data_IF_799229475202
#
_entry.id   IF_799229475202
#
_cell.length_a   1.000
_cell.length_b   1.000
_cell.length_c   1.000
_cell.angle_alpha   90.00
_cell.angle_beta   90.00
_cell.angle_gamma   90.00
#
_symmetry.space_group_name_H-M   'P 1'
#
loop_
_entity.id
_entity.type
_entity.pdbx_description
1 polymer ?
#
# COMPACT_ATOMS: atom_id res chain seq x y z
N UNK A 1 29.45 -17.30 5.89
CA UNK A 1 28.19 -16.99 4.83
C UNK A 1 28.48 -15.82 4.13
N UNK A 2 28.89 -14.48 4.78
CA UNK A 2 29.57 -13.34 4.09
C UNK A 2 29.96 -13.64 2.46
N UNK A 3 31.17 -14.17 2.44
CA UNK A 3 32.24 -14.33 1.68
C UNK A 3 31.23 -15.19 0.59
N UNK A 4 30.65 -15.99 1.15
CA UNK A 4 29.55 -16.77 -0.06
C UNK A 4 28.50 -15.31 -0.56
N UNK A 5 27.86 -14.91 0.33
CA UNK A 5 26.94 -13.86 -0.26
C UNK A 5 28.13 -13.00 -1.15
N UNK A 6 28.66 -12.07 -1.36
CA UNK A 6 29.19 -11.65 -1.83
C UNK A 6 29.96 -12.39 -3.49
N UNK A 7 29.90 -13.87 -3.25
CA UNK A 7 30.36 -14.66 -4.40
C UNK A 7 29.18 -13.95 -5.73
N UNK A 8 28.56 -14.38 -5.18
CA UNK A 8 26.67 -14.83 -6.12
C UNK A 8 26.72 -13.22 -6.81
N UNK A 9 26.37 -14.00 -8.24
CA UNK A 9 26.15 -12.13 -8.94
C UNK A 9 25.23 -11.69 -8.71
N UNK A 10 25.00 -10.36 -9.28
CA UNK A 10 23.85 -9.38 -8.77
C UNK A 10 22.78 -10.22 -9.77
N UNK A 11 21.55 -9.50 -8.73
CA UNK A 11 20.23 -10.40 -9.21
C UNK A 11 20.49 -11.94 -8.78
N UNK A 12 20.93 -12.43 -8.04
CA UNK A 12 20.48 -13.75 -7.72
C UNK A 12 19.45 -13.94 -7.05
N UNK A 13 18.38 -14.81 -6.96
CA UNK A 13 17.36 -15.44 -6.25
C UNK A 13 17.62 -16.34 -5.33
N UNK A 14 19.04 -16.27 -4.97
CA UNK A 14 19.35 -17.43 -3.44
C UNK A 14 17.88 -17.64 -2.58
N UNK A 15 17.75 -18.54 -2.49
CA UNK A 15 16.51 -18.14 -1.21
C UNK A 15 17.41 -18.84 0.41
N UNK A 16 16.98 -18.93 1.44
CA UNK A 16 17.45 -19.98 2.65
C UNK A 16 17.38 -21.08 2.56
N UNK A 17 16.71 -21.12 1.35
CA UNK A 17 16.67 -22.98 1.68
C UNK A 17 17.37 -23.28 0.35
N UNK A 18 17.36 -23.04 -0.97
CA UNK A 18 19.03 -23.32 -1.50
C UNK A 18 19.75 -23.14 -1.32
N UNK A 19 20.29 -21.99 -0.39
CA UNK A 19 21.44 -21.74 0.48
C UNK A 19 21.58 -23.01 1.35
N UNK A 20 21.04 -23.56 1.96
CA UNK A 20 21.13 -24.67 3.25
C UNK A 20 21.15 -26.19 2.34
N UNK A 21 20.83 -26.32 1.43
CA UNK A 21 21.28 -27.30 0.17
C UNK A 21 22.71 -27.69 -0.17
N UNK A 22 22.99 -26.45 -0.25
CA UNK A 22 24.67 -26.31 -0.85
C UNK A 22 25.59 -26.12 0.28
N UNK A 23 25.29 -26.14 1.68
CA UNK A 23 25.57 -25.64 3.19
C UNK A 23 25.64 -27.08 4.03
N UNK A 24 26.73 -27.78 4.54
CA UNK A 24 26.33 -28.90 5.22
C UNK A 24 25.92 -28.50 7.00
N UNK A 25 26.09 -27.37 6.96
CA UNK A 25 25.41 -26.90 8.31
C UNK A 25 23.96 -26.69 8.25
N UNK A 26 23.21 -26.76 7.40
CA UNK A 26 21.69 -26.94 6.89
C UNK A 26 21.19 -25.71 8.00
N UNK A 27 20.01 -25.48 7.50
CA UNK A 27 18.99 -24.14 7.43
C UNK A 27 19.07 -23.39 8.47
N UNK A 28 18.62 -24.02 9.33
CA UNK A 28 18.86 -23.36 11.10
C UNK A 28 20.42 -22.44 11.36
N UNK A 29 21.28 -22.57 10.46
CA UNK A 29 22.55 -21.77 11.00
C UNK A 29 22.82 -21.28 9.83
N UNK A 30 22.31 -21.19 8.38
CA UNK A 30 22.47 -20.53 7.35
C UNK A 30 21.11 -19.17 7.77
N UNK A 31 20.27 -19.39 8.33
CA UNK A 31 19.14 -18.46 8.87
C UNK A 31 19.86 -17.69 9.96
N UNK A 32 20.75 -18.27 11.04
CA UNK A 32 21.42 -17.86 12.03
C UNK A 32 22.52 -16.75 11.66
N UNK A 33 23.06 -17.09 10.57
CA UNK A 33 24.45 -16.50 10.13
C UNK A 33 23.60 -15.65 9.26
N UNK A 34 22.23 -15.14 9.09
CA UNK A 34 21.94 -14.22 7.70
C UNK A 34 21.32 -13.12 9.20
N UNK A 35 20.90 -13.57 10.36
CA UNK A 35 20.28 -12.68 11.24
C UNK A 35 21.86 -11.73 11.82
N UNK A 36 22.89 -12.35 11.94
CA UNK A 36 23.47 -12.33 12.23
C UNK A 36 24.31 -11.14 11.49
N UNK A 37 24.43 -11.73 10.18
CA UNK A 37 24.96 -10.21 8.88
C UNK A 37 24.26 -9.15 9.13
N UNK A 38 22.55 -9.46 9.28
CA UNK A 38 21.70 -8.43 9.11
C UNK A 38 21.74 -6.79 10.95
N UNK A 39 22.00 -7.59 12.00
CA UNK A 39 22.80 -7.11 12.99
C UNK A 39 23.78 -6.47 12.82
N UNK A 40 25.02 -7.01 12.27
CA UNK A 40 26.33 -6.49 12.36
C UNK A 40 26.12 -5.65 10.89
N UNK A 41 25.08 -5.25 10.21
CA UNK A 41 25.25 -4.02 9.24
C UNK A 41 25.78 -4.74 8.19
N UNK A 42 26.54 -5.96 7.32
CA UNK A 42 26.78 -6.20 6.16
C UNK A 42 25.38 -7.05 5.27
N UNK A 43 24.19 -6.90 5.73
CA UNK A 43 22.97 -7.32 5.00
C UNK A 43 21.86 -6.43 5.54
N UNK A 44 21.29 -6.03 4.50
CA UNK A 44 19.64 -5.00 4.27
C UNK A 44 19.22 -5.12 3.83
N UNK A 45 17.97 -5.83 4.23
CA UNK A 45 16.61 -6.06 3.11
C UNK A 45 15.74 -4.72 3.26
N UNK A 46 15.06 -4.21 1.64
CA UNK A 46 14.21 -3.30 1.75
C UNK A 46 13.05 -4.27 1.29
N UNK A 47 11.77 -3.65 1.26
CA UNK A 47 10.44 -4.04 0.55
C UNK A 47 10.36 -2.85 -0.24
N UNK A 48 9.99 -2.59 -2.11
CA UNK A 48 9.82 -1.52 -2.56
C UNK A 48 8.80 -2.13 -3.62
N UNK A 49 7.75 -0.91 -3.50
CA UNK A 49 7.20 -1.31 -4.80
C UNK A 49 7.42 -0.21 -5.76
N UNK A 50 6.77 -0.75 -6.53
CA UNK A 50 6.71 -0.47 -8.03
C UNK A 50 5.51 0.78 -8.46
N UNK A 51 6.19 1.63 -8.44
CA UNK A 51 5.33 2.60 -8.79
C UNK A 51 4.22 2.56 -9.94
N UNK A 52 4.58 2.23 -11.18
CA UNK A 52 3.82 1.82 -12.35
C UNK A 52 2.95 0.45 -12.07
N UNK A 53 3.73 -0.70 -11.74
CA UNK A 53 2.93 -1.36 -12.01
C UNK A 53 2.24 -2.07 -10.20
N UNK A 54 2.38 -1.25 -9.09
CA UNK A 54 2.41 -1.60 -7.91
C UNK A 54 2.97 -2.87 -7.29
N UNK A 55 3.95 -3.64 -8.18
CA UNK A 55 4.54 -4.70 -7.68
C UNK A 55 5.18 -4.84 -6.32
N UNK A 56 5.24 -5.50 -5.68
CA UNK A 56 6.13 -5.44 -4.40
C UNK A 56 7.57 -6.67 -5.14
N UNK A 57 8.74 -5.61 -4.44
CA UNK A 57 9.74 -6.24 -4.36
C UNK A 57 10.97 -6.71 -3.47
N UNK A 58 11.19 -7.18 -3.04
CA UNK A 58 12.35 -7.78 -1.66
C UNK A 58 13.58 -7.35 -2.26
N UNK A 59 14.36 -6.43 -2.06
CA UNK A 59 15.79 -6.02 -2.18
C UNK A 59 16.55 -6.22 -1.06
N UNK A 60 17.69 -6.91 -1.57
CA UNK A 60 18.98 -7.45 -0.54
C UNK A 60 20.26 -6.79 -0.89
N UNK A 61 20.57 -6.12 -0.16
CA UNK A 61 21.71 -5.41 0.32
C UNK A 61 23.11 -5.95 0.32
N UNK A 62 24.41 -6.43 0.22
CA UNK A 62 25.40 -6.99 0.75
C UNK A 62 26.45 -6.62 0.57
N UNK A 63 27.00 -5.83 1.62
CA UNK A 63 28.09 -4.66 1.55
C UNK A 63 29.40 -5.82 2.56
N UNK A 64 30.97 -5.47 1.48
CA UNK A 64 32.10 -6.05 2.06
C UNK A 64 32.29 -5.55 3.45
N UNK A 65 31.76 -4.32 3.84
CA UNK A 65 32.08 -3.43 4.97
C UNK A 65 30.61 -2.95 5.91
N UNK A 66 30.48 -3.25 6.63
CA UNK A 66 29.06 -3.12 8.04
C UNK A 66 28.92 -1.28 7.69
N UNK A 67 27.48 -1.09 7.06
CA UNK A 67 27.04 -0.11 7.07
C UNK A 67 25.82 0.32 7.94
N UNK A 68 26.27 1.41 8.94
CA UNK A 68 25.37 1.37 10.14
C UNK A 68 24.24 3.08 9.99
N UNK A 69 25.19 3.57 9.11
CA UNK A 69 24.58 4.83 9.14
C UNK A 69 23.73 4.53 7.76
N UNK A 70 21.92 5.37 8.23
CA UNK A 70 21.37 4.73 7.71
C UNK A 70 21.56 5.64 5.67
N UNK A 71 21.91 6.85 6.26
CA UNK A 71 22.24 7.54 4.84
C UNK A 71 23.46 7.08 4.05
N UNK A 72 24.20 6.11 4.31
CA UNK A 72 24.91 5.40 3.97
C UNK A 72 24.40 4.01 2.88
N UNK A 73 23.70 3.00 4.26
CA UNK A 73 22.96 2.19 3.37
C UNK A 73 21.62 2.43 1.66
N UNK A 74 21.06 4.18 2.12
CA UNK A 74 19.96 4.53 1.39
C UNK A 74 21.26 4.76 -0.13
N UNK A 75 22.10 5.43 0.50
CA UNK A 75 22.94 5.17 -0.75
C UNK A 75 23.52 4.34 -1.63
N UNK A 76 24.27 3.18 -1.02
CA UNK A 76 24.15 2.13 -1.57
C UNK A 76 23.15 0.99 -2.13
N UNK A 77 21.84 1.32 -1.53
CA UNK A 77 20.55 1.15 -2.69
C UNK A 77 20.36 1.64 -4.08
N UNK A 78 20.29 2.81 -3.69
CA UNK A 78 19.97 3.95 -4.92
C UNK A 78 20.99 3.61 -5.94
N UNK A 79 22.52 3.03 -5.33
CA UNK A 79 23.09 2.90 -6.56
C UNK A 79 22.50 1.32 -7.64
N UNK A 80 21.86 0.85 -7.13
CA UNK A 80 21.15 -0.23 -8.16
C UNK A 80 19.89 0.28 -8.63
N UNK A 81 20.51 1.85 -9.99
CA UNK A 81 19.89 1.78 -10.91
C UNK A 81 20.23 0.85 -12.05
N UNK A 82 18.84 0.22 -12.78
CA UNK A 82 19.13 -0.64 -13.82
C UNK A 82 19.98 0.27 -14.99
N UNK A 83 20.99 0.71 -15.45
CA UNK A 83 21.36 0.68 -16.88
C UNK A 83 22.93 0.92 -17.26
N UNK A 84 23.45 0.37 -17.62
CA UNK A 84 24.68 0.19 -18.34
C UNK A 84 25.64 0.90 -18.03
N UNK A 85 26.61 0.21 -17.23
CA UNK A 85 27.78 -0.01 -16.69
C UNK A 85 28.63 -0.95 -16.79
N UNK A 86 30.07 -1.14 -17.42
CA UNK A 86 30.70 -2.42 -17.31
C UNK A 86 31.84 -2.20 -16.42
N UNK A 87 32.59 -3.38 -16.42
CA UNK A 87 33.44 -3.60 -14.77
C UNK A 87 34.75 -2.51 -15.40
N UNK A 88 34.65 -1.49 -13.96
CA UNK A 88 36.05 -0.89 -14.13
C UNK A 88 36.80 -1.68 -12.55
N UNK A 89 37.37 -2.58 -12.44
CA UNK A 89 38.45 -2.66 -11.08
C UNK A 89 39.40 -1.31 -11.54
N UNK A 90 39.68 -0.92 -10.65
CA UNK A 90 41.02 -0.03 -10.55
C UNK A 90 41.43 0.32 -8.93
N UNK A 91 42.42 -0.40 -8.27
CA UNK A 91 42.65 0.26 -6.92
C UNK A 91 43.75 1.25 -6.64
N UNK A 92 44.24 1.76 -5.84
CA UNK A 92 43.64 3.01 -4.99
C UNK A 92 44.72 3.84 -4.92
N UNK A 93 44.63 5.36 -4.71
CA UNK A 93 45.47 6.54 -4.64
C UNK A 93 44.73 7.65 -3.07
N UNK A 94 45.59 7.50 -2.02
CA UNK A 94 45.96 9.10 -1.89
C UNK A 94 45.03 9.66 -1.14
N UNK A 95 45.22 10.09 -0.15
CA UNK A 95 44.95 11.34 0.84
C UNK A 95 45.24 12.56 0.77
N UNK A 96 44.34 13.64 0.44
CA UNK A 96 44.66 15.19 0.91
C UNK A 96 44.05 15.50 1.77
N UNK A 97 45.14 16.22 2.70
CA UNK A 97 44.51 16.80 3.74
C UNK A 97 44.13 18.61 3.80
N UNK A 98 42.98 18.76 4.37
CA UNK A 98 43.08 20.17 3.93
C UNK A 98 42.55 21.15 3.59
N UNK A 99 41.49 21.69 3.59
CA UNK A 99 41.31 23.49 4.13
C UNK A 99 39.56 23.79 4.43
N UNK A 100 39.63 24.36 5.26
CA UNK A 100 38.23 24.73 6.12
C UNK A 100 37.70 25.87 6.00
N UNK A 101 36.70 26.43 5.69
CA UNK A 101 36.07 27.36 5.61
C UNK A 101 34.55 27.26 6.21
N UNK A 102 34.21 28.29 6.72
CA UNK A 102 33.77 28.90 8.13
C UNK A 102 32.00 29.10 7.24
N UNK A 103 31.12 28.91 8.28
CA UNK A 103 29.57 30.12 8.26
C UNK A 103 28.66 29.38 8.06
N UNK A 104 28.12 28.88 9.53
CA UNK A 104 26.53 29.57 10.00
C UNK A 104 25.63 28.78 10.39
N UNK A 105 25.59 27.73 11.31
CA UNK A 105 24.70 28.34 12.03
C UNK A 105 23.05 28.23 11.82
N UNK A 106 22.16 27.37 12.39
CA UNK A 106 20.99 27.18 12.76
C UNK A 106 21.06 25.82 13.29
N UNK A 107 20.80 26.12 14.67
CA UNK A 107 20.30 25.14 16.00
C UNK A 107 19.95 23.73 15.44
N UNK A 108 21.04 22.63 16.38
CA UNK A 108 20.33 21.89 17.43
C UNK A 108 18.93 20.93 17.03
N UNK A 109 18.73 19.65 17.74
CA UNK A 109 19.21 18.91 18.75
C UNK A 109 18.72 17.10 18.25
N UNK A 110 19.66 16.39 17.82
CA UNK A 110 19.74 15.25 18.23
C UNK A 110 18.75 14.99 19.93
N UNK A 111 18.20 14.20 20.70
CA UNK A 111 18.85 13.07 21.54
C UNK A 111 17.89 12.09 21.41
N UNK A 112 18.99 11.10 21.69
CA UNK A 112 18.63 9.24 22.07
C UNK A 112 18.53 9.52 23.53
N UNK A 113 17.63 8.59 24.13
CA UNK A 113 16.60 8.40 24.91
C UNK A 113 17.22 8.58 26.57
N UNK A 114 16.14 9.07 27.03
CA UNK A 114 15.91 8.73 28.42
C UNK A 114 15.01 7.68 28.82
N UNK A 115 14.75 6.61 29.25
CA UNK A 115 13.77 5.81 30.10
C UNK A 115 13.23 6.87 31.14
N UNK A 116 12.08 7.55 31.35
CA UNK A 116 11.05 8.05 31.97
C UNK A 116 9.99 9.16 31.03
N UNK A 117 8.90 8.77 31.43
CA UNK A 117 7.76 9.52 31.44
C UNK A 117 7.57 10.42 30.84
N UNK A 118 7.28 9.77 29.26
CA UNK A 118 6.59 10.71 27.94
C UNK A 118 5.05 10.56 28.60
N UNK A 119 4.87 11.46 29.51
CA UNK A 119 3.46 11.77 29.67
C UNK A 119 3.37 13.00 28.27
N UNK A 120 3.55 12.81 27.31
CA UNK A 120 3.30 13.58 25.91
C UNK A 120 1.93 13.61 25.78
N UNK A 121 1.82 15.64 25.31
CA UNK A 121 0.54 15.66 24.99
C UNK A 121 -0.16 15.19 23.63
N UNK A 122 -0.45 13.55 24.00
CA UNK A 122 -0.82 13.04 23.08
C UNK A 122 -2.42 13.95 22.92
N UNK A 123 -3.03 14.71 21.59
CA UNK A 123 -4.02 15.23 21.12
C UNK A 123 -5.17 14.81 22.42
N UNK A 124 -6.15 14.78 23.08
CA UNK A 124 -6.72 14.52 24.09
C UNK A 124 -7.73 13.49 22.89
N UNK A 125 -7.84 13.97 21.89
CA UNK A 125 -8.60 13.30 21.01
C UNK A 125 -7.82 11.94 20.16
N UNK A 126 -6.59 11.92 20.62
CA UNK A 126 -5.62 10.58 19.65
C UNK A 126 -5.87 9.88 21.63
N UNK A 127 -5.58 10.10 22.33
CA UNK A 127 -5.54 9.64 23.61
C UNK A 127 -7.27 8.84 23.83
N UNK A 128 -8.51 9.64 23.28
CA UNK A 128 -9.79 9.24 23.53
C UNK A 128 -10.49 8.54 22.47
N UNK A 129 -9.47 8.23 21.41
CA UNK A 129 -9.49 7.10 20.47
C UNK A 129 -8.64 6.28 20.16
N UNK A 130 -7.27 6.10 21.14
CA UNK A 130 -6.81 4.95 21.75
C UNK A 130 -7.43 3.91 22.76
N UNK A 131 -8.15 4.83 23.65
CA UNK A 131 -8.97 4.20 24.63
C UNK A 131 -10.10 3.38 24.48
N UNK A 132 -10.88 4.07 23.25
CA UNK A 132 -11.55 3.18 22.11
C UNK A 132 -11.50 2.17 21.53
N UNK A 133 -10.01 2.43 21.18
CA UNK A 133 -9.86 1.40 20.66
C UNK A 133 -9.66 -0.29 21.75
N UNK A 134 -9.12 0.42 22.74
CA UNK A 134 -8.87 -0.47 23.58
C UNK A 134 -9.80 -1.34 24.71
N UNK A 135 -11.17 -0.60 24.30
CA UNK A 135 -12.28 -0.72 25.26
C UNK A 135 -12.98 -1.83 23.86
N UNK A 136 -12.68 -2.10 22.87
CA UNK A 136 -13.09 -2.92 21.57
C UNK A 136 -12.80 -3.99 21.47
N UNK A 137 -11.16 -3.76 21.83
CA UNK A 137 -11.03 -5.42 22.13
C UNK A 137 -10.86 -5.93 23.41
N UNK A 138 -11.30 -5.30 24.46
CA UNK A 138 -12.17 -6.06 25.44
C UNK A 138 -13.52 -6.73 25.52
N UNK A 139 -13.90 -6.36 24.70
CA UNK A 139 -15.19 -6.30 24.10
C UNK A 139 -15.19 -7.82 23.15
N UNK A 140 -15.16 -7.49 22.17
CA UNK A 140 -14.73 -8.13 21.12
C UNK A 140 -13.47 -9.17 20.89
N UNK A 141 -13.57 -10.22 21.56
CA UNK A 141 -11.92 -10.62 21.49
C UNK A 141 -11.53 -11.30 19.91
N UNK A 142 -11.72 -11.00 19.18
CA UNK A 142 -11.02 -11.69 18.01
C UNK A 142 -10.44 -9.92 17.65
N UNK A 143 -10.73 -8.33 17.93
CA UNK A 143 -10.15 -7.55 17.89
C UNK A 143 -9.28 -6.86 19.07
N UNK A 144 -8.88 -8.48 19.91
CA UNK A 144 -7.77 -8.26 20.94
C UNK A 144 -6.12 -7.22 20.21
N UNK A 145 -6.38 -5.95 20.70
CA UNK A 145 -4.64 -4.79 20.26
C UNK A 145 -4.02 -4.89 21.72
N UNK A 146 -2.65 -5.13 21.14
CA UNK A 146 -1.66 -4.54 22.44
C UNK A 146 -1.88 -3.12 22.89
N UNK A 147 -1.73 -2.52 23.50
CA UNK A 147 -1.33 -1.11 23.82
C UNK A 147 -0.75 -0.34 22.84
N UNK A 148 0.14 -0.70 22.31
CA UNK A 148 1.63 -0.50 21.27
C UNK A 148 0.60 -0.05 20.20
N UNK A 149 -0.22 -1.08 19.86
CA UNK A 149 -1.16 -1.30 18.42
C UNK A 149 -2.17 -0.31 18.47
N UNK A 150 -3.50 -0.09 20.07
CA UNK A 150 -3.95 0.42 20.09
C UNK A 150 -3.54 2.12 19.58
N UNK A 151 -2.31 2.52 20.37
CA UNK A 151 -1.78 3.80 20.27
C UNK A 151 -1.40 4.35 18.77
N UNK A 152 -0.88 3.07 17.87
CA UNK A 152 -0.25 3.35 16.22
C UNK A 152 -1.47 3.85 15.76
N UNK A 153 -2.72 2.82 15.79
CA UNK A 153 -4.02 2.96 14.73
C UNK A 153 -4.77 4.47 15.74
N UNK A 154 -4.80 4.82 16.70
CA UNK A 154 -5.11 5.64 17.25
C UNK A 154 -5.28 7.55 16.41
N UNK A 155 -4.45 7.70 15.62
CA UNK A 155 -4.27 8.57 14.44
C UNK A 155 -5.54 8.24 13.81
N UNK A 156 -5.78 7.30 13.33
CA UNK A 156 -6.61 6.99 12.14
C UNK A 156 -7.94 6.72 12.47
N UNK A 157 -8.30 6.67 14.05
CA UNK A 157 -9.65 6.49 14.32
C UNK A 157 -9.85 7.89 14.34
N UNK A 158 -8.78 8.96 15.53
CA UNK A 158 -9.11 10.35 15.84
C UNK A 158 -9.80 11.18 14.26
N UNK A 159 -8.78 10.56 13.00
CA UNK A 159 -9.50 11.36 11.83
C UNK A 159 -11.01 11.23 11.54
N UNK A 160 -11.28 9.62 11.96
CA UNK A 160 -12.52 9.62 11.56
C UNK A 160 -13.75 10.27 12.42
N UNK A 161 -12.86 10.26 13.49
CA UNK A 161 -14.22 11.28 14.91
C UNK A 161 -13.80 12.39 14.42
N UNK A 162 -12.94 13.12 14.23
CA UNK A 162 -13.02 14.22 13.77
C UNK A 162 -13.76 14.57 12.17
N UNK A 163 -13.99 13.58 11.56
CA UNK A 163 -15.07 13.69 10.53
C UNK A 163 -16.26 13.38 10.64
N UNK A 164 -16.66 13.12 12.12
CA UNK A 164 -18.03 13.70 12.39
C UNK A 164 -18.63 12.20 12.88
N UNK A 165 -18.12 11.10 12.56
CA UNK A 165 -18.48 10.08 12.88
C UNK A 165 -18.75 9.43 14.59
N UNK A 166 -19.56 9.22 15.25
CA UNK A 166 -19.61 9.18 16.80
C UNK A 166 -18.67 8.37 17.45
N UNK A 167 -18.50 7.64 18.65
CA UNK A 167 -17.31 6.82 19.34
C UNK A 167 -18.56 5.81 19.20
N UNK A 168 -19.67 5.69 19.37
CA UNK A 168 -20.64 4.68 19.23
C UNK A 168 -20.84 3.49 18.02
N UNK A 169 -21.01 4.25 16.52
CA UNK A 169 -21.08 4.08 16.00
C UNK A 169 -19.61 3.69 14.75
N UNK A 170 -18.64 4.25 15.64
CA UNK A 170 -17.45 3.83 15.49
C UNK A 170 -17.13 2.27 15.42
N UNK A 171 -17.24 2.38 17.03
CA UNK A 171 -17.24 0.80 17.58
C UNK A 171 -18.04 -0.29 17.13
N UNK A 172 -19.12 0.13 17.13
CA UNK A 172 -20.19 -0.80 15.82
C UNK A 172 -19.84 -1.21 14.49
N UNK A 173 -19.71 -0.32 13.94
CA UNK A 173 -18.82 -0.40 12.53
C UNK A 173 -17.34 -1.08 12.45
N UNK A 174 -16.52 -0.83 13.39
CA UNK A 174 -15.58 -1.60 13.07
C UNK A 174 -15.68 -3.19 13.87
N UNK A 175 -16.64 -3.83 14.21
CA UNK A 175 -17.18 -4.68 15.12
C UNK A 175 -17.97 -5.68 13.99
N UNK A 176 -18.70 -4.42 12.77
CA UNK A 176 -19.89 -5.28 12.09
C UNK A 176 -19.18 -6.14 11.15
N UNK A 177 -19.90 -7.73 11.44
CA UNK A 177 -20.02 -8.64 10.11
C UNK A 177 -17.77 -9.00 10.18
N UNK A 178 -17.92 -9.36 11.47
CA UNK A 178 -16.56 -9.87 11.54
C UNK A 178 -16.24 -11.53 10.74
N UNK A 179 -15.54 -11.31 9.86
CA UNK A 179 -14.94 -13.00 10.03
C UNK A 179 -15.15 -13.55 11.39
N UNK A 180 -15.25 -15.13 11.11
CA UNK A 180 -14.96 -16.49 12.45
C UNK A 180 -13.61 -16.12 12.95
N UNK A 181 -12.23 -16.13 12.37
CA UNK A 181 -11.21 -15.53 12.79
C UNK A 181 -10.42 -14.42 12.24
N UNK A 182 -10.20 -13.38 12.86
CA UNK A 182 -8.82 -12.50 12.86
C UNK A 182 -7.88 -12.61 12.83
N UNK A 183 -6.98 -13.22 12.10
CA UNK A 183 -5.41 -13.39 12.34
C UNK A 183 -4.55 -12.18 12.94
N UNK A 184 -5.15 -11.07 12.24
CA UNK A 184 -4.30 -9.49 12.52
C UNK A 184 -5.31 -8.16 12.14
N UNK A 185 -5.79 -8.45 14.08
CA UNK A 185 -6.65 -7.65 14.12
C UNK A 185 -6.17 -6.06 14.16
N UNK A 186 -5.27 -5.66 14.13
CA UNK A 186 -4.28 -4.00 13.66
C UNK A 186 -4.56 -3.91 12.43
N UNK A 187 -3.90 -4.98 11.48
CA UNK A 187 -4.23 -4.66 9.76
C UNK A 187 -5.55 -4.55 9.62
N UNK A 188 -6.50 -5.62 9.96
CA UNK A 188 -8.28 -5.42 9.72
C UNK A 188 -8.40 -4.44 10.26
N UNK A 189 -8.53 -3.95 11.50
CA UNK A 189 -8.70 -2.25 12.07
C UNK A 189 -7.78 -0.95 10.81
N UNK A 190 -6.70 -1.52 10.73
CA UNK A 190 -6.11 -0.09 9.94
C UNK A 190 -6.86 -0.41 8.43
N UNK A 191 -7.83 -1.36 7.58
CA UNK A 191 -8.06 -1.37 6.46
C UNK A 191 -9.50 -1.33 6.72
N UNK A 192 -10.44 -1.64 7.77
CA UNK A 192 -11.73 -0.61 7.87
C UNK A 192 -11.69 0.62 8.31
N UNK A 193 -10.68 1.38 8.97
CA UNK A 193 -10.79 2.88 9.03
C UNK A 193 -10.32 3.58 7.48
N UNK A 194 -9.65 2.94 6.72
CA UNK A 194 -9.03 3.68 5.94
C UNK A 194 -10.02 3.49 4.74
N UNK A 195 -10.20 1.77 4.58
CA UNK A 195 -11.05 1.65 3.02
C UNK A 195 -12.71 1.95 3.41
N UNK A 196 -13.03 1.94 4.58
CA UNK A 196 -14.68 1.66 4.52
C UNK A 196 -15.40 3.32 5.20
N UNK A 197 -14.63 3.94 6.17
CA UNK A 197 -14.86 4.80 6.76
C UNK A 197 -14.81 6.02 6.47
N UNK A 198 -13.28 5.81 5.89
CA UNK A 198 -12.34 7.49 5.16
C UNK A 198 -13.45 7.65 3.79
N UNK A 199 -13.89 6.32 3.29
CA UNK A 199 -14.66 6.46 2.12
C UNK A 199 -16.49 6.54 1.76
N UNK A 200 -16.50 6.39 3.12
CA UNK A 200 -17.99 6.45 3.60
C UNK A 200 -18.42 8.17 3.61
N UNK A 201 -17.49 9.26 3.50
CA UNK A 201 -17.21 10.37 4.02
C UNK A 201 -17.21 10.98 2.38
N UNK A 202 -16.48 10.24 1.52
CA UNK A 202 -16.65 10.42 0.04
C UNK A 202 -18.39 9.88 -0.50
N UNK A 203 -19.32 10.61 -0.35
CA UNK A 203 -20.20 9.95 -1.00
C UNK A 203 -20.34 9.92 -2.26
N UNK A 204 -20.50 8.22 -2.53
CA UNK A 204 -20.07 7.56 -3.84
C UNK A 204 -21.06 8.64 -4.88
N UNK A 205 -20.80 8.88 -5.81
CA UNK A 205 -21.81 9.80 -6.82
C UNK A 205 -22.80 8.88 -7.05
N UNK A 206 -24.05 9.48 -6.74
CA UNK A 206 -25.23 8.48 -6.10
C UNK A 206 -25.17 8.21 -8.15
N UNK A 207 -24.94 6.86 -8.29
CA UNK A 207 -25.23 6.65 -9.81
C UNK A 207 -26.81 7.12 -10.31
N UNK A 208 -26.28 7.86 -11.14
CA UNK A 208 -27.84 8.37 -11.67
C UNK A 208 -28.90 7.14 -12.34
N UNK A 209 -29.86 6.37 -11.51
CA UNK A 209 -29.88 5.18 -12.48
C UNK A 209 -30.38 5.75 -13.69
N UNK A 210 -29.36 4.58 -13.88
CA UNK A 210 -29.78 4.73 -16.19
C UNK A 210 -30.82 4.63 -16.46
N UNK A 211 -31.43 5.68 -17.05
CA UNK A 211 -32.71 5.60 -17.28
C UNK A 211 -32.67 4.72 -18.96
N UNK A 212 -33.98 4.86 -19.49
CA UNK A 212 -34.24 3.96 -20.44
C UNK A 212 -33.57 4.48 -21.95
N UNK A 213 -32.71 3.19 -22.35
CA UNK A 213 -32.01 4.11 -23.69
C UNK A 213 -32.95 4.89 -24.60
N UNK A 214 -32.63 5.60 -25.13
CA UNK A 214 -33.42 6.45 -26.03
C UNK A 214 -33.46 5.89 -27.60
N UNK A 215 -35.05 5.49 -28.09
CA UNK A 215 -35.46 5.41 -28.86
C UNK A 215 -35.63 5.65 -30.20
N UNK A 216 -34.85 5.21 -31.46
CA UNK A 216 -34.97 5.36 -32.90
C UNK A 216 -36.67 6.07 -32.98
N UNK A 217 -36.29 7.21 -33.33
CA UNK A 217 -38.16 7.40 -34.11
C UNK A 217 -38.65 7.00 -34.50
N UNK A 218 -38.01 6.25 -35.68
CA UNK A 218 -38.60 5.37 -36.88
C UNK A 218 -38.95 4.69 -36.67
N UNK A 219 -38.12 3.28 -36.29
CA UNK A 219 -37.99 1.66 -36.15
C UNK A 219 -38.22 1.68 -34.43
N UNK A 220 -38.31 2.61 -33.89
CA UNK A 220 -37.95 1.95 -32.12
C UNK A 220 -37.16 1.40 -31.38
N UNK A 221 -35.72 1.11 -32.49
CA UNK A 221 -34.86 0.58 -32.32
C UNK A 221 -33.71 1.49 -30.99
N UNK A 222 -33.60 1.10 -30.03
CA UNK A 222 -32.59 1.38 -28.78
C UNK A 222 -31.25 2.16 -29.24
N UNK A 223 -31.21 3.31 -29.22
CA UNK A 223 -30.13 3.75 -29.59
C UNK A 223 -28.64 3.75 -28.51
N UNK A 224 -27.29 4.05 -29.09
CA UNK A 224 -26.39 4.45 -27.69
C UNK A 224 -26.43 5.42 -26.72
N UNK A 225 -26.28 5.44 -25.56
CA UNK A 225 -26.72 6.56 -24.50
C UNK A 225 -25.68 7.69 -25.01
N UNK A 226 -26.94 8.95 -24.91
CA UNK A 226 -25.50 10.21 -25.43
C UNK A 226 -26.23 10.44 -26.69
N UNK A 227 -27.11 9.74 -27.27
CA UNK A 227 -27.52 10.28 -29.05
C UNK A 227 -28.33 11.45 -29.07
N UNK A 228 -27.56 12.44 -29.54
CA UNK A 228 -29.09 13.55 -29.50
C UNK A 228 -29.11 13.47 -31.12
N UNK A 229 -28.98 12.57 -31.61
CA UNK A 229 -30.12 12.46 -33.31
C UNK A 229 -31.26 11.97 -33.48
N UNK A 230 -32.30 11.42 -32.39
CA UNK A 230 -33.21 11.03 -32.43
C UNK A 230 -33.34 9.77 -33.39
N UNK A 231 -32.24 9.29 -34.35
CA UNK A 231 -32.79 8.25 -35.52
C UNK A 231 -31.48 7.32 -35.23
N UNK A 232 -31.61 5.98 -35.63
CA UNK A 232 -30.47 5.42 -35.82
C UNK A 232 -29.84 5.21 -37.28
N UNK A 233 -28.54 4.63 -37.05
CA UNK A 233 -27.55 5.22 -38.75
C UNK A 233 -28.28 3.89 -39.35
N UNK A 234 -29.11 3.27 -39.42
CA UNK A 234 -30.09 2.06 -40.46
C UNK A 234 -30.78 3.55 -41.10
N UNK A 235 -32.03 4.11 -39.91
CA UNK A 235 -33.36 4.84 -40.33
C UNK A 235 -32.23 6.77 -40.85
N UNK A 236 -31.30 6.86 -40.84
CA UNK A 236 -30.44 8.12 -40.84
C UNK A 236 -30.04 7.39 -42.75
N UNK A 237 -29.51 6.52 -42.76
CA UNK A 237 -29.01 5.60 -44.35
C UNK A 237 -30.42 5.50 -44.86
N UNK A 238 -31.37 5.14 -44.89
CA UNK A 238 -32.79 4.83 -45.25
C UNK A 238 -33.20 6.10 -45.42
N UNK A 239 -32.74 7.20 -45.30
CA UNK A 239 -34.00 8.45 -45.02
C UNK A 239 -33.62 8.97 -47.18
N UNK A 240 -32.71 8.30 -47.35
CA UNK A 240 -32.67 8.39 -49.07
C UNK A 240 -33.98 7.62 -50.12
N UNK A 241 -34.11 6.61 -49.29
CA UNK A 241 -35.49 5.76 -49.91
C UNK A 241 -36.79 5.65 -49.27
N UNK A 242 -37.81 6.34 -49.83
CA UNK A 242 -39.47 6.20 -49.52
C UNK A 242 -39.68 4.51 -48.79
N UNK A 243 -40.10 4.34 -47.88
CA UNK A 243 -40.55 3.22 -46.74
C UNK A 243 -41.27 2.06 -47.71
N UNK A 244 -40.74 0.95 -47.45
CA UNK A 244 -41.36 -0.19 -47.52
C UNK A 244 -42.30 -0.24 -46.18
N UNK A 245 -43.71 -0.33 -46.32
CA UNK A 245 -43.95 -0.92 -45.07
C UNK A 245 -43.92 -2.50 -45.11
N UNK A 246 -43.40 -2.89 -44.15
CA UNK A 246 -44.12 -4.22 -43.34
C UNK A 246 -44.88 -4.31 -42.34
N UNK A 247 -46.07 -5.43 -42.56
CA UNK A 247 -46.97 -5.22 -42.13
C UNK A 247 -46.54 -6.10 -40.52
N UNK A 248 -46.94 -5.13 -39.84
CA UNK A 248 -47.28 -5.47 -38.07
C UNK A 248 -48.02 -6.84 -38.21
N UNK A 249 -48.09 -7.61 -37.96
CA UNK A 249 -48.95 -8.96 -37.58
C UNK A 249 -49.48 -8.66 -36.17
N UNK A 250 -50.46 -7.82 -36.33
CA UNK A 250 -51.34 -7.74 -34.87
C UNK A 250 -51.45 -9.36 -34.31
N UNK A 251 -51.28 -10.17 -33.37
CA UNK A 251 -51.37 -10.94 -32.83
C UNK A 251 -52.41 -10.71 -31.72
N UNK A 252 -53.87 -10.29 -31.60
CA UNK A 252 -54.78 -10.55 -30.40
C UNK A 252 -54.85 -11.83 -30.12
N UNK A 253 -54.89 -11.81 -28.96
CA UNK A 253 -55.53 -13.02 -27.99
C UNK A 253 -56.03 -12.33 -26.82
N UNK A 254 -56.60 -12.07 -26.08
CA UNK A 254 -58.07 -12.35 -25.61
C UNK A 254 -58.00 -14.00 -24.57
N UNK A 255 -58.41 -13.76 -23.94
CA UNK A 255 -59.57 -12.84 -22.56
C UNK A 255 -59.05 -13.33 -20.85
#
# INVERSE_FOLDING_TARGET
MLQWALSLPEGSRETITSIAEKMPEGRTTVRNARRQLEAEGYLHTRRRQDPVTGRWTTQVLVSNVPLREPEAVEAAFGQVAPGDRGPTVGAPAVRAVGTSTKVEKNEEKTPNPPDREADQDVPPERGRAAALLARLGEREPRLRLGAPEAVRLAPLAAAVLAGGVPESVLGETLAAGLPPVVHAPAAFLTHRLKAKLTHEGEERPRRLPCGPLPECEACRDPLPRGSSAGRCRRCTAAGGYRSVAWPLHASSLRS
#
